data_IF_178610934320
#
_entry.id   IF_178610934320
#
_cell.length_a   1.000
_cell.length_b   1.000
_cell.length_c   1.000
_cell.angle_alpha   90.00
_cell.angle_beta   90.00
_cell.angle_gamma   90.00
#
_symmetry.space_group_name_H-M   'P 1'
#
loop_
_entity.id
_entity.type
_entity.pdbx_description
1 polymer ?
#
# COMPACT_ATOMS: atom_id res chain seq x y z
N UNK A 1 -0.03 5.91 32.92
CA UNK A 1 -0.92 7.11 32.73
C UNK A 1 0.13 8.47 32.53
N UNK A 2 0.99 8.43 33.33
CA UNK A 2 1.92 9.70 33.71
C UNK A 2 2.59 9.68 32.21
N UNK A 3 3.18 8.50 31.59
CA UNK A 3 4.36 8.59 30.42
C UNK A 3 3.73 8.85 29.12
N UNK A 4 2.20 8.50 28.78
CA UNK A 4 1.72 8.64 27.49
C UNK A 4 1.29 10.18 27.57
N UNK A 5 0.75 10.86 28.63
CA UNK A 5 0.33 12.70 28.44
C UNK A 5 1.68 13.08 28.29
N UNK A 6 3.16 12.89 28.79
CA UNK A 6 4.28 13.54 28.36
C UNK A 6 4.61 13.20 26.84
N UNK A 7 4.30 12.46 26.52
CA UNK A 7 4.43 11.97 24.79
C UNK A 7 3.07 12.55 23.78
N UNK A 8 2.48 12.64 24.03
CA UNK A 8 1.33 13.38 23.96
C UNK A 8 1.55 14.75 23.63
N UNK A 9 2.38 15.36 25.05
CA UNK A 9 2.40 16.75 25.01
C UNK A 9 3.76 17.22 24.25
N UNK A 10 4.51 16.15 23.77
CA UNK A 10 5.75 16.43 23.09
C UNK A 10 5.38 16.83 21.47
N UNK A 11 4.57 15.87 21.08
CA UNK A 11 4.40 15.76 19.83
C UNK A 11 3.17 16.95 20.16
N UNK A 12 2.26 17.12 20.48
CA UNK A 12 1.38 18.46 20.57
C UNK A 12 2.33 19.92 20.25
N UNK A 13 3.48 19.75 21.17
CA UNK A 13 3.64 21.22 20.92
C UNK A 13 4.42 21.70 20.43
N UNK A 14 4.87 20.66 19.11
CA UNK A 14 5.99 20.86 17.81
C UNK A 14 4.85 21.55 16.97
N UNK A 15 3.45 20.93 17.24
CA UNK A 15 2.32 21.26 15.94
C UNK A 15 1.68 22.50 16.28
N UNK A 16 1.94 23.10 17.44
CA UNK A 16 1.67 24.62 17.53
C UNK A 16 0.37 25.01 17.73
N UNK A 17 -0.38 24.20 17.82
CA UNK A 17 -2.38 24.67 18.05
C UNK A 17 -3.12 23.22 18.84
N UNK A 18 -3.37 24.05 19.73
CA UNK A 18 -4.46 22.64 21.04
C UNK A 18 -5.63 22.51 19.63
N UNK A 19 -5.98 21.11 18.93
CA UNK A 19 -7.30 20.66 19.09
C UNK A 19 -7.45 19.75 19.20
N UNK A 20 -8.62 19.41 20.44
CA UNK A 20 -9.10 18.14 21.36
C UNK A 20 -9.07 17.14 20.51
N UNK A 21 -8.30 16.25 21.00
CA UNK A 21 -8.87 14.72 20.19
C UNK A 21 -9.87 14.30 20.25
N UNK A 22 -11.31 15.06 20.58
CA UNK A 22 -12.68 14.36 20.86
C UNK A 22 -13.07 15.62 19.16
N UNK A 23 -12.80 16.93 19.12
CA UNK A 23 -13.19 17.58 17.97
C UNK A 23 -12.30 17.08 16.64
N UNK A 24 -11.22 16.47 16.83
CA UNK A 24 -10.43 15.77 15.42
C UNK A 24 -11.73 14.71 15.03
N UNK A 25 -11.68 13.84 16.17
CA UNK A 25 -12.86 12.61 16.21
C UNK A 25 -14.14 12.82 15.50
N UNK A 26 -14.52 13.85 16.29
CA UNK A 26 -15.71 14.03 16.03
C UNK A 26 -16.31 14.89 13.82
N UNK A 27 -15.07 15.31 13.60
CA UNK A 27 -14.70 16.28 12.52
C UNK A 27 -14.45 15.09 11.26
N UNK A 28 -13.90 13.85 11.80
CA UNK A 28 -13.43 12.88 10.71
C UNK A 28 -14.68 11.69 10.78
N UNK A 29 -15.91 11.91 11.88
CA UNK A 29 -17.11 11.18 11.51
C UNK A 29 -18.32 12.30 10.84
N UNK A 30 -18.34 13.53 10.70
CA UNK A 30 -19.24 14.10 9.93
C UNK A 30 -19.22 14.64 9.00
N UNK A 31 -17.75 14.26 7.86
CA UNK A 31 -17.41 14.30 6.62
C UNK A 31 -18.13 13.37 5.90
N UNK A 32 -19.17 12.12 6.04
CA UNK A 32 -19.53 11.70 5.04
C UNK A 32 -21.38 11.81 5.95
N UNK A 33 -21.78 12.71 6.05
CA UNK A 33 -23.27 12.02 6.35
C UNK A 33 -23.66 14.19 5.13
N UNK A 34 -22.77 14.69 4.26
CA UNK A 34 -23.62 15.87 3.62
C UNK A 34 -23.16 15.63 2.09
N UNK A 35 -23.36 14.43 1.38
CA UNK A 35 -23.11 13.59 0.22
C UNK A 35 -24.46 13.30 -0.78
N UNK A 36 -25.67 13.41 0.70
CA UNK A 36 -27.17 12.82 -0.28
C UNK A 36 -28.05 13.89 0.21
N UNK A 37 -28.12 15.29 -0.72
CA UNK A 37 -29.27 15.62 -1.17
C UNK A 37 -29.18 16.66 -2.36
N UNK A 38 -28.27 16.73 -3.29
CA UNK A 38 -28.99 17.39 -4.04
C UNK A 38 -29.28 17.09 -5.65
N UNK A 39 -29.63 16.74 -6.58
CA UNK A 39 -29.84 16.08 -7.83
C UNK A 39 -31.70 15.40 -8.25
N UNK A 40 -32.57 15.72 -8.25
CA UNK A 40 -33.71 16.14 -8.94
C UNK A 40 -34.10 17.15 -9.86
N UNK A 41 -34.00 17.10 -11.30
CA UNK A 41 -35.54 18.11 -11.86
C UNK A 41 -34.87 18.51 -13.11
N UNK A 42 -35.32 17.95 -14.32
CA UNK A 42 -35.23 18.17 -15.94
C UNK A 42 -34.73 16.91 -16.84
N UNK A 43 -35.69 15.87 -16.93
CA UNK A 43 -36.84 16.18 -17.82
C UNK A 43 -36.52 16.50 -19.50
N UNK A 44 -36.52 14.95 -20.07
CA UNK A 44 -37.22 15.56 -21.48
C UNK A 44 -37.29 13.72 -22.02
N UNK A 45 -38.58 14.06 -22.30
CA UNK A 45 -39.71 12.61 -23.03
C UNK A 45 -39.49 12.09 -24.46
N UNK A 46 -39.16 11.11 -24.62
CA UNK A 46 -39.57 10.90 -25.89
C UNK A 46 -40.41 9.22 -25.69
N UNK A 47 -41.22 9.15 -26.64
CA UNK A 47 -42.25 7.93 -26.64
C UNK A 47 -41.72 6.26 -27.05
N UNK A 48 -42.45 5.12 -26.64
CA UNK A 48 -42.11 4.28 -27.64
C UNK A 48 -43.10 3.18 -26.82
N UNK A 49 -44.12 2.87 -27.06
CA UNK A 49 -45.27 1.78 -26.38
C UNK A 49 -44.67 0.39 -26.44
N UNK A 50 -45.41 -0.43 -25.74
CA UNK A 50 -46.04 -2.12 -25.74
C UNK A 50 -45.64 -2.54 -25.31
N UNK A 51 -45.99 -3.77 -23.88
CA UNK A 51 -46.98 -4.49 -24.00
C UNK A 51 -46.93 -4.91 -22.53
N UNK A 52 -48.47 -4.72 -21.82
CA UNK A 52 -48.03 -5.49 -20.86
C UNK A 52 -48.62 -6.88 -20.91
N UNK A 53 -48.48 -7.95 -19.54
CA UNK A 53 -49.16 -8.88 -19.15
C UNK A 53 -49.05 -8.77 -18.10
N UNK A 54 -49.78 -9.05 -17.46
CA UNK A 54 -50.45 -9.40 -16.12
C UNK A 54 -49.89 -10.73 -15.32
N UNK A 55 -49.20 -11.11 -14.02
CA UNK A 55 -49.60 -12.32 -13.91
C UNK A 55 -49.19 -12.04 -11.98
N UNK A 56 -50.54 -12.46 -11.46
CA UNK A 56 -50.78 -12.38 -9.94
C UNK A 56 -49.55 -13.30 -8.98
N UNK A 57 -49.86 -12.48 -7.86
CA UNK A 57 -48.68 -13.06 -7.02
C UNK A 57 -49.37 -15.05 -6.62
N UNK A 58 -48.28 -15.35 -6.39
CA UNK A 58 -48.80 -16.67 -5.86
C UNK A 58 -47.96 -16.83 -4.85
N UNK A 59 -48.68 -17.45 -3.19
CA UNK A 59 -48.45 -17.54 -2.34
C UNK A 59 -47.52 -18.54 -1.57
N UNK A 60 -46.50 -17.91 -0.70
CA UNK A 60 -45.01 -18.90 -0.47
C UNK A 60 -45.26 -19.84 0.19
N UNK A 61 -44.49 -21.00 -0.14
CA UNK A 61 -44.58 -22.04 0.08
C UNK A 61 -42.95 -22.19 1.30
N UNK A 62 -42.69 -22.78 2.46
CA UNK A 62 -41.64 -22.59 3.32
C UNK A 62 -40.73 -23.71 2.29
N UNK A 63 -39.31 -22.47 2.57
CA UNK A 63 -37.96 -23.58 2.06
C UNK A 63 -37.95 -25.20 2.72
N UNK A 64 -37.91 -26.40 1.82
CA UNK A 64 -38.00 -27.64 1.83
C UNK A 64 -36.52 -27.72 2.23
N UNK A 65 -35.70 -28.57 3.00
CA UNK A 65 -34.70 -28.94 2.87
C UNK A 65 -34.03 -29.39 1.89
N UNK A 66 -32.69 -28.51 1.36
CA UNK A 66 -32.17 -29.06 -0.26
C UNK A 66 -31.64 -30.46 0.15
N UNK A 67 -32.36 -31.32 -0.50
CA UNK A 67 -31.62 -32.81 -0.17
C UNK A 67 -30.42 -33.45 -0.97
N UNK A 68 -29.40 -34.03 -0.29
CA UNK A 68 -28.07 -33.46 -1.05
C UNK A 68 -28.17 -34.69 -2.45
N UNK A 69 -28.79 -34.91 -3.04
CA UNK A 69 -28.64 -35.93 -4.01
C UNK A 69 -29.10 -35.10 -5.31
N UNK A 70 -29.01 -33.94 -5.35
CA UNK A 70 -28.94 -33.48 -6.81
C UNK A 70 -28.47 -33.53 -7.62
N UNK A 71 -28.41 -34.09 -8.68
CA UNK A 71 -27.63 -34.47 -9.91
C UNK A 71 -27.81 -33.53 -10.61
N UNK A 72 -26.97 -32.52 -10.79
CA UNK A 72 -26.99 -31.55 -11.99
C UNK A 72 -26.67 -32.23 -13.45
N UNK A 73 -27.38 -31.77 -14.56
CA UNK A 73 -27.91 -32.19 -15.87
C UNK A 73 -27.14 -31.30 -16.29
N UNK A 74 -25.94 -31.22 -16.76
CA UNK A 74 -25.17 -30.34 -17.51
C UNK A 74 -25.90 -30.22 -19.44
N UNK A 75 -25.80 -29.02 -20.30
CA UNK A 75 -26.59 -28.46 -21.32
C UNK A 75 -26.26 -29.60 -22.56
N UNK A 76 -25.42 -30.20 -22.51
CA UNK A 76 -24.92 -31.81 -23.05
C UNK A 76 -25.26 -33.14 -22.95
N UNK A 77 -26.50 -32.86 -22.04
CA UNK A 77 -26.87 -34.15 -21.43
C UNK A 77 -26.35 -34.90 -20.31
N UNK A 78 -24.90 -34.34 -20.01
CA UNK A 78 -23.98 -35.34 -18.98
C UNK A 78 -24.36 -35.29 -17.63
N UNK A 79 -24.61 -36.23 -17.28
CA UNK A 79 -25.36 -36.32 -15.43
C UNK A 79 -23.68 -36.18 -14.43
N UNK A 80 -23.54 -34.54 -14.01
CA UNK A 80 -22.41 -34.43 -13.23
C UNK A 80 -22.82 -34.31 -11.96
N UNK A 81 -22.33 -35.66 -11.33
CA UNK A 81 -22.18 -35.41 -9.54
C UNK A 81 -22.68 -34.11 -9.19
N UNK A 82 -23.46 -33.44 -8.42
CA UNK A 82 -23.55 -32.30 -7.62
C UNK A 82 -22.26 -32.44 -6.63
N UNK A 83 -21.61 -31.23 -6.77
CA UNK A 83 -20.06 -31.44 -5.66
C UNK A 83 -20.55 -31.96 -4.60
N UNK A 84 -20.21 -33.06 -4.64
CA UNK A 84 -20.68 -34.06 -3.49
C UNK A 84 -20.35 -32.74 -2.12
N UNK A 85 -21.06 -32.76 -0.86
CA UNK A 85 -20.36 -32.00 -0.14
C UNK A 85 -19.25 -32.54 0.61
N UNK A 86 -18.25 -31.77 0.38
CA UNK A 86 -16.87 -32.37 0.47
C UNK A 86 -16.78 -32.44 2.43
N UNK A 87 -17.19 -33.20 3.07
CA UNK A 87 -17.68 -33.63 4.19
C UNK A 87 -16.34 -33.23 4.96
N UNK A 88 -15.85 -31.96 5.85
CA UNK A 88 -14.81 -31.85 5.98
C UNK A 88 -13.63 -33.17 6.39
N UNK A 89 -12.75 -33.53 5.49
CA UNK A 89 -11.73 -34.60 5.69
C UNK A 89 -11.37 -34.66 6.88
N UNK A 90 -12.06 -35.78 7.87
CA UNK A 90 -11.06 -36.63 9.18
C UNK A 90 -9.80 -36.71 8.96
N UNK A 91 -9.07 -35.96 9.74
CA UNK A 91 -7.33 -35.87 9.59
C UNK A 91 -7.13 -35.57 8.23
N UNK A 92 -6.51 -35.15 7.90
CA UNK A 92 -5.50 -34.84 6.86
C UNK A 92 -4.67 -35.25 7.48
N UNK A 93 -3.65 -36.35 6.59
CA UNK A 93 -2.89 -37.10 6.39
C UNK A 93 -1.36 -35.60 6.38
N UNK A 94 -0.15 -36.17 7.13
CA UNK A 94 0.87 -35.06 6.81
C UNK A 94 1.68 -35.19 5.73
N UNK A 95 0.81 -35.48 4.41
CA UNK A 95 1.08 -35.12 3.02
C UNK A 95 0.30 -33.59 2.77
N UNK A 96 -0.25 -32.97 3.60
CA UNK A 96 -0.49 -31.86 2.99
C UNK A 96 0.64 -30.51 2.34
N UNK A 97 1.89 -31.11 2.85
CA UNK A 97 2.79 -29.90 2.56
C UNK A 97 3.08 -30.36 1.04
N UNK A 98 3.07 -31.23 0.54
CA UNK A 98 3.45 -31.87 -0.72
C UNK A 98 2.23 -30.99 -1.93
N UNK A 99 2.96 -29.89 -3.08
CA UNK A 99 2.42 -29.46 -4.48
C UNK A 99 0.98 -30.54 -4.77
N UNK A 100 0.19 -30.08 -5.51
CA UNK A 100 -1.03 -31.34 -6.02
C UNK A 100 -0.11 -30.85 -7.67
N UNK A 101 0.05 -32.37 -7.66
CA UNK A 101 1.10 -32.71 -9.27
C UNK A 101 -0.60 -32.67 -10.37
N UNK A 102 -0.37 -31.66 -11.29
CA UNK A 102 -1.06 -32.09 -12.03
C UNK A 102 -0.74 -31.83 -13.38
N UNK A 103 -0.93 -32.88 -14.42
CA UNK A 103 -0.50 -33.31 -15.93
C UNK A 103 -0.11 -32.33 -16.68
N UNK A 104 1.39 -32.43 -17.47
CA UNK A 104 1.57 -31.11 -18.15
C UNK A 104 0.55 -31.23 -19.40
N UNK A 105 0.00 -30.00 -19.81
CA UNK A 105 -0.65 -29.67 -20.47
C UNK A 105 -0.29 -28.33 -21.84
N UNK A 106 0.79 -27.88 -21.41
CA UNK A 106 1.59 -26.89 -21.97
C UNK A 106 2.62 -27.90 -23.04
N UNK A 107 2.74 -26.98 -23.81
CA UNK A 107 3.92 -27.14 -24.92
C UNK A 107 5.13 -27.01 -24.78
N UNK A 108 6.27 -27.25 -25.01
CA UNK A 108 7.72 -27.68 -24.22
C UNK A 108 8.40 -25.66 -24.75
N UNK A 109 7.56 -24.95 -25.47
CA UNK A 109 7.85 -24.02 -25.77
C UNK A 109 7.35 -22.80 -25.19
N UNK A 110 5.91 -22.98 -24.34
CA UNK A 110 5.15 -22.45 -23.74
C UNK A 110 6.21 -21.94 -22.18
N UNK A 111 5.60 -21.12 -21.73
CA UNK A 111 6.64 -20.96 -20.17
C UNK A 111 6.01 -21.88 -19.40
N UNK A 112 6.75 -22.53 -18.67
CA UNK A 112 6.25 -23.56 -17.42
C UNK A 112 5.54 -22.52 -16.84
N UNK A 113 4.35 -23.66 -16.14
CA UNK A 113 3.83 -23.23 -14.69
C UNK A 113 4.79 -23.31 -13.27
N UNK A 114 4.60 -23.18 -12.46
CA UNK A 114 5.95 -23.18 -11.34
C UNK A 114 4.84 -24.26 -11.03
N UNK A 115 5.25 -24.84 -9.66
CA UNK A 115 4.62 -25.97 -8.92
C UNK A 115 3.25 -25.50 -8.25
N UNK A 116 1.87 -26.12 -8.18
CA UNK A 116 0.89 -25.65 -7.55
C UNK A 116 1.10 -25.06 -6.06
N UNK A 117 0.31 -24.12 -6.29
CA UNK A 117 0.55 -23.13 -4.77
C UNK A 117 -0.43 -24.07 -3.62
N UNK A 118 0.78 -24.47 -2.37
CA UNK A 118 0.63 -25.23 -1.55
C UNK A 118 -0.10 -23.97 -0.37
N UNK A 119 -1.27 -23.31 -0.22
CA UNK A 119 -1.47 -22.55 0.44
C UNK A 119 -1.34 -22.85 2.21
N UNK A 120 -1.06 -21.56 2.65
CA UNK A 120 -0.87 -22.17 4.62
C UNK A 120 -2.02 -22.45 5.17
N UNK A 121 -2.45 -23.35 6.13
CA UNK A 121 -3.52 -23.96 6.31
C UNK A 121 -3.82 -22.26 7.17
N UNK A 122 -5.45 -21.73 7.26
CA UNK A 122 -5.41 -20.27 7.58
C UNK A 122 -5.75 -20.10 9.36
N UNK A 123 -5.69 -21.20 9.89
CA UNK A 123 -5.19 -21.05 11.69
C UNK A 123 -3.37 -20.70 11.41
N UNK A 124 -2.86 -21.03 10.85
CA UNK A 124 -1.38 -20.90 10.63
C UNK A 124 -0.85 -19.57 10.26
N UNK A 125 -1.92 -19.00 9.28
CA UNK A 125 -1.58 -17.33 8.92
C UNK A 125 -1.26 -16.70 10.16
N UNK A 126 -0.39 -15.20 9.37
CA UNK A 126 -0.03 -14.32 11.29
C UNK A 126 -1.71 -13.63 10.67
N UNK A 127 -2.36 -13.35 11.82
CA UNK A 127 -3.29 -12.19 11.88
C UNK A 127 -3.22 -11.07 11.88
N UNK A 128 -3.63 -9.95 10.76
CA UNK A 128 -3.94 -8.29 11.38
C UNK A 128 -4.85 -7.77 11.85
N UNK A 129 -4.46 -6.91 12.36
CA UNK A 129 -5.40 -5.98 13.07
C UNK A 129 -6.02 -4.46 12.26
N UNK A 130 -6.45 -4.32 11.02
CA UNK A 130 -6.35 -3.30 10.02
C UNK A 130 -7.23 -1.63 10.70
N UNK A 131 -5.90 -0.76 11.12
CA UNK A 131 -6.94 0.24 12.09
C UNK A 131 -7.05 1.52 11.02
N UNK A 132 -8.26 2.04 10.80
CA UNK A 132 -8.28 3.13 9.77
C UNK A 132 -8.83 2.13 8.16
N UNK A 133 -10.82 2.25 8.42
CA UNK A 133 -11.21 1.85 7.63
C UNK A 133 -11.61 2.88 6.39
N UNK A 134 -10.23 3.71 5.59
CA UNK A 134 -10.71 4.03 4.46
C UNK A 134 -10.46 3.78 3.31
N UNK A 135 -10.77 4.92 2.17
CA UNK A 135 -10.52 4.38 0.67
C UNK A 135 -9.49 2.85 0.33
N UNK A 136 -8.18 3.33 1.03
CA UNK A 136 -7.27 2.10 0.40
C UNK A 136 -7.27 0.88 1.49
N UNK A 137 -8.00 0.68 2.47
CA UNK A 137 -8.32 -0.60 3.26
C UNK A 137 -9.54 -0.84 2.80
N UNK A 138 -10.34 -0.23 2.19
CA UNK A 138 -11.78 -1.06 1.60
C UNK A 138 -11.28 -1.42 0.59
N UNK A 139 -10.60 -0.76 -0.80
CA UNK A 139 -10.66 -0.72 -2.22
C UNK A 139 -9.20 -1.78 -2.08
N UNK A 140 -8.59 -1.65 -1.68
CA UNK A 140 -7.20 -2.27 -2.16
C UNK A 140 -6.41 -3.00 -0.95
N UNK A 141 -6.44 -3.14 0.56
CA UNK A 141 -6.01 -4.00 1.25
C UNK A 141 -6.30 -4.88 1.89
N UNK A 142 -7.84 -4.95 2.41
CA UNK A 142 -8.92 -5.70 2.43
C UNK A 142 -9.08 -6.39 1.49
N UNK A 143 -9.42 -6.42 0.29
CA UNK A 143 -9.53 -7.58 -0.77
C UNK A 143 -8.46 -8.38 -1.32
N UNK A 144 -6.92 -7.26 -0.84
CA UNK A 144 -5.86 -8.24 -1.45
C UNK A 144 -5.47 -9.10 -0.39
N UNK A 145 -6.27 -9.34 0.86
CA UNK A 145 -5.92 -10.71 1.82
C UNK A 145 -6.75 -12.01 0.90
N UNK A 146 -7.32 -11.50 0.07
CA UNK A 146 -7.99 -12.79 -0.54
C UNK A 146 -6.97 -13.49 -1.49
N UNK A 147 -5.59 -12.68 -1.48
CA UNK A 147 -4.49 -13.34 -2.38
C UNK A 147 -3.29 -13.56 -1.54
N UNK A 148 -3.52 -13.13 -0.04
CA UNK A 148 -2.31 -13.96 0.86
C UNK A 148 -2.39 -15.37 1.14
N UNK A 149 -1.08 -15.83 0.93
CA UNK A 149 -0.94 -17.11 1.74
C UNK A 149 -1.06 -17.03 2.81
N UNK A 150 -0.34 -16.09 3.66
CA UNK A 150 0.32 -16.26 4.98
C UNK A 150 -0.14 -15.30 5.88
N UNK A 151 -0.97 -14.27 5.19
CA UNK A 151 -1.74 -13.29 5.98
C UNK A 151 -3.13 -13.18 6.10
N UNK A 152 -3.87 -13.21 7.12
CA UNK A 152 -5.30 -13.23 7.12
C UNK A 152 -5.86 -11.81 8.58
N UNK A 153 -6.78 -10.93 7.69
CA UNK A 153 -7.42 -10.13 8.71
C UNK A 153 -8.42 -10.95 9.61
N UNK A 154 -7.82 -10.44 10.93
CA UNK A 154 -8.60 -10.70 12.24
C UNK A 154 -9.19 -10.05 13.18
N UNK A 155 -8.85 -8.72 12.88
CA UNK A 155 -9.13 -7.74 13.91
C UNK A 155 -9.46 -6.50 12.85
N UNK A 156 -10.62 -5.19 13.21
CA UNK A 156 -10.72 -3.85 12.75
C UNK A 156 -10.92 -2.57 13.80
N UNK A 157 -10.13 -1.22 13.38
CA UNK A 157 -9.69 -0.53 14.42
C UNK A 157 -10.89 0.42 13.31
N UNK A 158 -11.72 1.43 14.22
CA UNK A 158 -12.13 2.26 13.29
C UNK A 158 -13.48 3.29 14.28
N UNK A 159 -12.88 4.85 13.58
CA UNK A 159 -14.11 5.72 14.61
C UNK A 159 -15.67 5.52 14.22
N UNK A 160 -15.88 4.40 12.77
CA UNK A 160 -17.28 4.64 12.42
C UNK A 160 -17.89 3.01 12.77
N UNK A 161 -18.76 2.92 13.90
CA UNK A 161 -19.37 1.73 14.89
C UNK A 161 -19.94 0.88 12.96
N UNK A 162 -20.63 2.11 12.26
CA UNK A 162 -21.46 0.87 10.87
C UNK A 162 -20.41 0.51 10.03
N UNK A 163 -19.13 1.14 9.60
CA UNK A 163 -18.03 0.37 9.28
C UNK A 163 -17.78 -1.04 9.71
N UNK A 164 -17.38 -0.86 11.02
CA UNK A 164 -17.17 -1.80 11.71
C UNK A 164 -17.81 -3.01 11.74
N UNK A 165 -19.06 -2.80 11.66
CA UNK A 165 -19.92 -3.77 11.37
C UNK A 165 -20.41 -4.21 10.11
N UNK A 166 -20.25 -3.71 9.02
CA UNK A 166 -20.54 -3.55 7.85
C UNK A 166 -18.90 -4.80 7.03
N UNK A 167 -17.69 -4.15 7.47
CA UNK A 167 -17.00 -4.92 7.34
C UNK A 167 -16.43 -5.92 7.65
N UNK A 168 -16.73 -5.98 9.04
CA UNK A 168 -16.53 -7.44 10.02
C UNK A 168 -17.33 -8.89 9.53
N UNK A 169 -19.22 -7.92 8.90
CA UNK A 169 -20.02 -9.41 8.51
C UNK A 169 -19.35 -9.70 7.23
N UNK A 170 -18.52 -8.89 6.11
CA UNK A 170 -18.22 -9.06 5.18
C UNK A 170 -16.53 -9.97 5.20
N UNK A 171 -15.99 -9.69 6.61
CA UNK A 171 -14.84 -10.58 6.30
C UNK A 171 -14.76 -11.49 7.35
N UNK A 172 -16.05 -11.78 7.40
CA UNK A 172 -16.24 -13.03 8.61
C UNK A 172 -14.87 -12.46 9.96
N UNK A 173 -14.94 -11.22 9.95
CA UNK A 173 -14.24 -10.87 11.56
C UNK A 173 -15.11 -10.77 12.78
N UNK A 174 -14.77 -11.86 13.77
CA UNK A 174 -15.68 -11.54 15.10
C UNK A 174 -16.06 -10.33 15.42
N UNK A 175 -17.49 -9.76 16.07
CA UNK A 175 -17.60 -8.72 16.87
C UNK A 175 -17.11 -8.27 17.80
N UNK A 176 -15.86 -8.87 18.76
CA UNK A 176 -15.25 -8.84 19.71
C UNK A 176 -13.55 -8.26 19.84
N UNK A 177 -13.77 -8.68 18.22
CA UNK A 177 -12.38 -8.39 17.52
C UNK A 177 -12.61 -6.94 16.73
N UNK A 178 -13.73 -6.11 16.57
CA UNK A 178 -13.80 -4.55 16.04
C UNK A 178 -13.77 -4.12 17.50
N UNK A 179 -12.58 -2.70 17.29
CA UNK A 179 -11.96 -1.66 18.15
C UNK A 179 -12.72 -0.16 17.82
N UNK A 180 -12.39 0.54 18.63
CA UNK A 180 -12.77 2.44 18.41
C UNK A 180 -10.93 2.73 18.45
N UNK A 181 -10.89 3.95 17.87
CA UNK A 181 -9.69 4.60 18.82
C UNK A 181 -9.37 4.47 20.07
N UNK A 182 -10.43 4.89 21.00
CA UNK A 182 -10.19 4.77 22.50
C UNK A 182 -9.92 3.76 23.00
N UNK A 183 -10.33 2.49 22.24
CA UNK A 183 -10.15 1.21 23.20
C UNK A 183 -9.06 0.29 22.12
N UNK A 184 -8.51 0.93 21.66
CA UNK A 184 -7.13 0.62 20.71
C UNK A 184 -6.03 0.01 21.65
N UNK A 185 -5.74 0.01 22.74
CA UNK A 185 -5.02 -0.86 23.90
C UNK A 185 -5.16 -2.04 23.93
N UNK A 186 -6.74 -1.96 23.73
CA UNK A 186 -7.33 -3.70 24.47
C UNK A 186 -6.48 -4.93 23.13
N UNK A 187 -6.02 -4.23 21.78
CA UNK A 187 -5.42 -5.18 20.98
C UNK A 187 -4.54 -6.21 21.59
N UNK A 188 -3.61 -5.61 22.81
CA UNK A 188 -2.55 -6.15 23.65
C UNK A 188 -3.28 -7.50 23.89
N UNK A 189 -4.89 -7.66 24.10
CA UNK A 189 -5.87 -9.01 24.70
C UNK A 189 -6.19 -10.03 23.73
N UNK A 190 -5.97 -9.31 22.86
CA UNK A 190 -6.35 -10.39 21.44
C UNK A 190 -4.88 -11.28 20.70
N UNK A 191 -4.81 -12.66 21.33
CA UNK A 191 -3.92 -13.40 20.96
C UNK A 191 -3.91 -13.52 19.11
N UNK A 192 -5.55 -13.18 18.19
CA UNK A 192 -5.38 -13.49 17.13
C UNK A 192 -4.48 -12.20 16.37
N UNK A 193 -4.15 -11.21 17.19
CA UNK A 193 -3.65 -10.23 16.25
C UNK A 193 -2.25 -10.43 16.40
N UNK A 194 -1.51 -10.68 15.66
CA UNK A 194 0.29 -10.77 15.68
C UNK A 194 0.65 -9.19 15.62
N UNK A 195 0.18 -8.54 14.17
CA UNK A 195 0.50 -7.12 13.38
C UNK A 195 -0.56 -6.47 13.38
N UNK A 196 -0.18 -5.67 13.52
CA UNK A 196 -1.13 -4.50 13.48
C UNK A 196 -0.70 -3.20 11.95
N UNK A 197 -1.62 -3.19 10.98
CA UNK A 197 -1.91 -2.80 10.27
C UNK A 197 -2.25 -0.76 10.17
N UNK A 198 -1.19 -0.02 10.36
CA UNK A 198 -2.14 1.80 10.37
C UNK A 198 -1.97 2.29 9.08
N UNK A 199 -2.84 2.31 8.72
CA UNK A 199 -3.49 2.98 7.61
C UNK A 199 -4.56 4.08 7.63
N UNK A 200 -4.06 5.44 8.66
CA UNK A 200 -4.59 6.51 9.07
C UNK A 200 -3.99 7.69 8.24
N UNK A 201 -4.17 9.12 8.43
CA UNK A 201 -3.49 10.20 8.24
C UNK A 201 -2.18 10.28 8.86
N UNK A 202 -1.19 10.64 8.33
CA UNK A 202 0.33 10.53 8.32
C UNK A 202 0.25 11.04 10.07
N UNK A 203 0.08 12.59 10.30
CA UNK A 203 -0.12 12.95 11.94
C UNK A 203 -0.16 11.53 12.70
N UNK A 204 -1.34 10.56 12.57
CA UNK A 204 -1.81 9.73 13.41
C UNK A 204 -0.63 8.14 13.68
N UNK A 205 0.36 8.17 12.52
CA UNK A 205 1.05 6.77 12.57
C UNK A 205 2.11 6.58 13.74
N UNK A 206 2.93 7.74 13.98
CA UNK A 206 3.27 7.98 14.80
C UNK A 206 2.89 7.09 16.12
N UNK A 207 1.84 8.50 16.96
CA UNK A 207 1.05 7.85 17.98
C UNK A 207 0.69 6.28 18.07
N UNK A 208 0.02 5.16 17.09
CA UNK A 208 -0.60 4.47 16.81
C UNK A 208 0.71 3.23 17.06
N UNK A 209 1.42 3.43 16.18
CA UNK A 209 2.73 2.87 16.19
C UNK A 209 3.30 2.68 17.27
N UNK A 210 3.61 3.60 18.25
CA UNK A 210 3.87 3.42 20.01
C UNK A 210 2.95 2.89 20.47
N UNK A 211 1.54 2.94 20.41
CA UNK A 211 0.75 2.20 21.25
C UNK A 211 0.62 0.73 20.83
N UNK A 212 0.86 0.63 19.39
CA UNK A 212 0.44 -0.74 19.11
C UNK A 212 2.07 -1.74 19.49
N UNK A 213 3.10 -0.94 19.40
CA UNK A 213 4.32 -1.34 19.39
C UNK A 213 4.03 -2.31 21.72
N UNK A 214 3.56 -1.09 22.35
CA UNK A 214 3.45 -1.32 24.16
C UNK A 214 2.60 -2.46 23.66
N UNK A 215 1.46 -2.42 23.07
CA UNK A 215 0.58 -3.93 22.92
C UNK A 215 1.22 -5.24 22.62
N UNK A 216 2.24 -4.78 22.39
CA UNK A 216 3.09 -6.12 22.02
C UNK A 216 2.90 -6.55 20.48
N UNK A 217 2.36 -5.78 19.76
CA UNK A 217 2.06 -6.27 18.59
C UNK A 217 3.25 -5.75 17.50
N UNK A 218 3.69 -6.61 16.58
CA UNK A 218 4.51 -6.08 15.25
C UNK A 218 3.63 -4.81 14.28
N UNK A 219 4.25 -3.86 13.67
CA UNK A 219 3.63 -2.90 12.99
C UNK A 219 4.24 -2.97 11.39
N UNK A 220 3.08 -2.92 10.61
CA UNK A 220 3.02 -2.69 9.26
C UNK A 220 2.64 -1.06 9.58
N UNK A 221 3.32 -0.29 8.71
CA UNK A 221 2.95 1.14 8.61
C UNK A 221 2.90 1.54 7.04
N UNK A 222 1.82 2.00 7.00
CA UNK A 222 1.45 3.35 5.99
C UNK A 222 2.65 4.21 5.62
N UNK A 223 2.75 4.43 4.16
CA UNK A 223 4.09 5.61 3.98
C UNK A 223 2.92 6.34 3.85
N UNK A 224 3.71 8.19 3.68
CA UNK A 224 4.89 8.52 4.64
C UNK A 224 4.76 7.77 6.49
N UNK A 225 6.26 7.46 6.60
CA UNK A 225 6.26 6.28 7.93
C UNK A 225 5.73 7.04 9.06
N UNK A 226 5.79 8.77 9.12
CA UNK A 226 5.17 9.89 10.33
C UNK A 226 5.24 11.56 9.24
N UNK A 227 5.25 12.24 9.86
CA UNK A 227 4.78 13.76 9.34
C UNK A 227 6.43 13.88 9.57
N UNK A 228 7.57 13.36 10.44
CA UNK A 228 8.97 14.10 10.36
C UNK A 228 9.27 12.56 10.73
N UNK A 229 10.86 13.32 10.35
CA UNK A 229 12.08 12.79 11.35
C UNK A 229 12.15 12.22 12.16
N UNK A 230 12.05 13.17 13.08
CA UNK A 230 11.70 12.84 14.56
C UNK A 230 10.62 11.73 15.24
N UNK A 231 9.55 12.14 14.43
CA UNK A 231 8.54 10.94 15.02
C UNK A 231 8.93 9.61 14.12
N UNK A 232 9.32 9.56 12.81
CA UNK A 232 10.21 8.22 12.44
C UNK A 232 10.91 7.60 13.84
N UNK A 233 11.94 8.48 13.97
CA UNK A 233 13.08 7.97 15.39
C UNK A 233 12.19 6.97 16.34
N UNK A 234 11.67 8.20 16.80
CA UNK A 234 10.37 7.45 17.89
C UNK A 234 9.88 6.03 17.87
N UNK A 235 9.03 5.91 16.37
CA UNK A 235 8.45 4.86 16.23
C UNK A 235 9.63 3.65 15.96
N UNK A 236 10.75 4.35 15.68
CA UNK A 236 11.66 3.00 15.40
C UNK A 236 12.06 2.30 16.79
N UNK A 237 12.37 3.71 17.61
CA UNK A 237 12.72 3.36 19.32
C UNK A 237 11.45 2.41 20.28
N UNK A 238 10.37 2.99 19.84
CA UNK A 238 9.01 2.75 20.62
C UNK A 238 8.83 0.82 20.23
N UNK A 239 9.46 0.73 18.53
CA UNK A 239 9.16 -1.14 18.42
C UNK A 239 10.77 -1.45 18.74
N UNK A 240 11.74 -1.23 18.92
CA UNK A 240 13.11 -1.69 19.29
C UNK A 240 12.51 -2.01 21.26
N UNK A 241 12.72 -1.07 21.45
CA UNK A 241 12.05 -1.28 22.85
C UNK A 241 10.96 -2.05 23.26
N UNK A 242 10.14 -2.51 22.78
CA UNK A 242 9.04 -3.84 22.57
C UNK A 242 9.16 -5.02 21.86
N UNK A 243 10.74 -4.82 21.33
CA UNK A 243 11.39 -6.26 20.86
C UNK A 243 9.99 -6.42 19.45
N UNK A 244 9.77 -5.36 18.83
CA UNK A 244 8.51 -6.12 17.89
C UNK A 244 8.80 -5.13 16.17
N UNK A 245 8.72 -6.11 15.32
CA UNK A 245 9.25 -5.53 14.36
C UNK A 245 8.46 -4.21 13.80
N UNK A 246 8.87 -3.63 12.93
CA UNK A 246 8.61 -2.18 11.89
C UNK A 246 8.94 -2.32 10.63
N UNK A 247 7.65 -2.15 9.62
CA UNK A 247 7.55 -2.22 8.50
C UNK A 247 7.10 -0.82 8.00
N UNK A 248 7.56 -0.28 6.89
CA UNK A 248 6.95 0.87 6.19
C UNK A 248 6.45 0.31 4.77
N UNK A 249 5.19 0.29 5.04
CA UNK A 249 4.58 -0.09 3.53
C UNK A 249 4.94 0.40 2.03
N UNK A 250 5.94 0.23 1.93
CA UNK A 250 6.82 0.68 0.33
C UNK A 250 6.63 -0.47 -0.74
N UNK A 251 4.69 -0.34 -1.06
CA UNK A 251 4.33 -1.59 -1.70
C UNK A 251 5.42 -1.69 -2.95
N UNK A 252 6.02 -0.61 -3.52
CA UNK A 252 6.81 -0.98 -4.98
C UNK A 252 7.84 -1.53 -5.13
N UNK A 253 8.77 -1.68 -3.99
CA UNK A 253 9.73 -2.55 -3.19
C UNK A 253 9.14 -4.20 -3.45
N UNK A 254 8.12 -4.17 -3.65
CA UNK A 254 7.59 -5.56 -4.02
C UNK A 254 6.55 -6.09 -5.77
N UNK A 255 6.22 -4.77 -6.00
CA UNK A 255 5.77 -4.96 -7.41
C UNK A 255 7.32 -5.54 -8.75
N UNK A 256 6.70 -6.81 -8.99
CA UNK A 256 7.42 -7.15 -9.99
C UNK A 256 8.01 -6.75 -11.17
N UNK A 257 7.42 -5.54 -11.88
CA UNK A 257 7.94 -4.55 -13.19
C UNK A 257 9.05 -3.72 -12.16
N UNK A 258 9.12 -3.32 -10.73
CA UNK A 258 9.74 -2.33 -10.30
C UNK A 258 11.34 -3.24 -9.75
N UNK A 259 10.96 -4.33 -9.72
CA UNK A 259 12.18 -5.02 -9.03
C UNK A 259 12.73 -5.24 -10.21
N UNK A 260 12.11 -5.72 -11.23
CA UNK A 260 13.07 -6.30 -12.62
C UNK A 260 13.74 -5.26 -12.74
N UNK A 261 13.24 -4.06 -13.03
CA UNK A 261 14.02 -2.91 -13.27
C UNK A 261 15.54 -2.63 -12.46
N UNK A 262 14.75 -3.10 -11.16
CA UNK A 262 15.80 -2.92 -10.00
C UNK A 262 17.05 -3.56 -10.87
N UNK A 263 17.02 -4.92 -10.80
CA UNK A 263 17.90 -6.16 -10.78
C UNK A 263 18.46 -5.70 -12.33
N UNK A 264 17.91 -5.16 -13.39
CA UNK A 264 18.28 -4.57 -14.72
C UNK A 264 19.45 -3.58 -14.50
N UNK A 265 19.55 -2.43 -13.48
CA UNK A 265 19.78 -1.68 -13.30
C UNK A 265 21.47 -2.05 -12.42
N UNK A 266 21.32 -2.76 -11.24
CA UNK A 266 21.99 -3.38 -10.49
C UNK A 266 23.25 -4.12 -11.48
N UNK A 267 22.30 -5.55 -12.12
CA UNK A 267 23.15 -6.19 -13.34
C UNK A 267 23.57 -5.14 -14.79
N UNK A 268 23.62 -3.87 -14.76
CA UNK A 268 24.57 -3.10 -15.75
C UNK A 268 23.56 -3.75 -17.26
N UNK A 269 23.02 -4.14 -17.00
CA UNK A 269 22.58 -4.59 -18.61
C UNK A 269 22.54 -3.54 -19.38
N UNK A 270 22.15 -2.56 -19.59
CA UNK A 270 22.67 -1.06 -20.40
C UNK A 270 23.54 -0.84 -20.20
N UNK A 271 24.80 -1.07 -19.55
CA UNK A 271 25.81 -0.07 -19.02
C UNK A 271 25.37 1.04 -17.36
N UNK A 272 26.20 1.38 -17.60
CA UNK A 272 26.49 1.96 -16.14
C UNK A 272 25.24 3.29 -16.48
N UNK A 273 24.14 3.14 -15.12
CA UNK A 273 23.46 4.24 -15.17
C UNK A 273 24.04 5.63 -15.38
N UNK A 274 23.27 6.53 -16.20
CA UNK A 274 23.80 8.19 -16.13
C UNK A 274 22.70 8.89 -15.58
N UNK A 275 21.38 8.68 -15.57
CA UNK A 275 21.31 9.56 -15.22
C UNK A 275 19.07 9.28 -14.77
N UNK A 276 18.27 9.31 -13.85
CA UNK A 276 16.79 8.79 -14.08
C UNK A 276 16.03 10.27 -13.94
N UNK A 277 14.40 10.08 -14.10
CA UNK A 277 13.52 10.85 -14.63
C UNK A 277 12.46 10.44 -13.91
N UNK A 278 11.49 10.77 -12.87
CA UNK A 278 10.75 10.13 -12.61
C UNK A 278 9.24 11.18 -12.38
N UNK A 279 8.37 10.66 -12.34
CA UNK A 279 6.84 11.69 -12.00
C UNK A 279 5.88 11.27 -11.74
N UNK A 280 5.22 11.79 -10.64
CA UNK A 280 4.12 10.86 -10.10
C UNK A 280 3.24 12.38 -9.66
N UNK A 281 1.84 12.24 -10.90
CA UNK A 281 1.72 13.62 -10.76
C UNK A 281 -0.45 12.81 -10.69
N UNK A 282 -1.14 13.57 -10.00
CA UNK A 282 -2.99 13.52 -9.74
C UNK A 282 -3.55 14.58 -10.09
N UNK A 283 -4.34 14.50 -9.95
CA UNK A 283 -5.35 15.86 -9.62
C UNK A 283 -6.15 15.35 -8.64
N UNK A 284 -6.81 16.89 -7.87
CA UNK A 284 -7.26 16.38 -6.51
C UNK A 284 -7.93 17.63 -6.69
N UNK A 285 -9.15 17.51 -5.75
CA UNK A 285 -10.39 18.11 -5.88
C UNK A 285 -11.05 18.45 -4.61
N UNK A 286 -11.03 17.47 -3.61
CA UNK A 286 -11.81 18.08 -2.62
C UNK A 286 -10.35 18.74 -1.38
N UNK A 287 -10.80 20.33 -1.09
CA UNK A 287 -10.21 20.98 0.32
C UNK A 287 -10.43 20.49 1.34
N UNK A 288 -11.33 20.19 1.50
CA UNK A 288 -11.60 19.36 3.15
C UNK A 288 -10.76 18.37 3.17
N UNK A 289 -10.29 17.31 2.37
CA UNK A 289 -9.54 16.51 2.43
C UNK A 289 -8.26 16.16 3.12
N UNK A 290 -7.72 15.40 4.06
CA UNK A 290 -6.92 15.42 5.44
C UNK A 290 -5.58 15.71 4.46
N UNK A 291 -5.29 15.59 3.24
CA UNK A 291 -4.05 15.31 2.34
C UNK A 291 -3.83 16.63 2.02
N UNK A 292 -4.76 17.96 2.10
CA UNK A 292 -4.58 19.32 2.22
C UNK A 292 -4.74 20.13 3.49
N UNK A 293 -4.52 19.33 4.51
CA UNK A 293 -4.54 19.86 5.92
C UNK A 293 -3.10 19.85 6.54
N UNK A 294 -2.01 20.34 6.37
CA UNK A 294 -0.74 20.27 6.60
C UNK A 294 -0.70 19.45 8.29
N UNK A 295 -1.39 19.64 9.04
CA UNK A 295 -1.05 19.27 10.41
C UNK A 295 -1.49 17.81 10.95
N UNK A 296 -2.52 17.38 9.47
CA UNK A 296 -2.54 15.74 9.22
C UNK A 296 -1.94 15.21 8.45
N UNK A 297 -1.24 16.11 7.06
CA UNK A 297 -0.20 15.29 6.16
C UNK A 297 1.17 15.18 6.42
N UNK A 298 1.72 16.68 7.00
CA UNK A 298 2.71 17.00 7.29
C UNK A 298 3.72 17.66 5.49
N UNK A 299 2.50 17.68 4.38
CA UNK A 299 2.71 18.22 3.44
C UNK A 299 2.00 18.17 2.74
N UNK A 300 2.46 18.25 1.24
CA UNK A 300 1.38 18.28 0.29
C UNK A 300 1.84 17.04 -1.15
N UNK A 301 2.37 17.71 -2.49
CA UNK A 301 2.34 16.26 -2.95
C UNK A 301 3.55 15.44 -2.94
N UNK A 302 4.90 16.57 -1.86
CA UNK A 302 5.80 15.55 -1.81
C UNK A 302 5.57 14.40 -1.12
N UNK A 303 5.34 14.47 0.07
CA UNK A 303 5.26 13.34 1.25
C UNK A 303 4.16 12.02 0.51
N UNK A 304 2.97 12.74 0.31
CA UNK A 304 2.09 11.45 -0.20
C UNK A 304 2.28 11.21 -1.58
N UNK A 305 2.41 11.90 -2.71
CA UNK A 305 3.01 10.95 -4.00
C UNK A 305 4.62 11.23 -4.41
N UNK A 306 4.95 12.43 -3.96
CA UNK A 306 6.59 12.64 -4.77
C UNK A 306 7.26 11.63 -3.71
N UNK A 307 6.92 11.20 -2.45
CA UNK A 307 7.77 9.91 -2.26
C UNK A 307 8.19 8.69 -2.86
N UNK A 308 6.90 8.67 -3.37
CA UNK A 308 7.46 6.76 -4.70
C UNK A 308 8.80 7.75 -5.49
N UNK A 309 8.68 8.50 -5.72
CA UNK A 309 9.86 9.19 -6.89
C UNK A 309 10.80 8.98 -6.20
N UNK A 310 10.95 9.61 -4.98
CA UNK A 310 12.01 9.37 -3.87
C UNK A 310 12.69 7.86 -3.79
N UNK A 311 11.81 7.74 -3.21
CA UNK A 311 12.01 6.30 -2.78
C UNK A 311 12.52 5.10 -3.49
N UNK A 312 11.63 5.48 -5.17
CA UNK A 312 11.86 4.48 -6.06
C UNK A 312 13.56 4.71 -6.50
N UNK A 313 13.91 6.00 -6.54
CA UNK A 313 15.32 6.42 -7.09
C UNK A 313 16.47 5.62 -6.17
N UNK A 314 16.50 5.97 -4.97
CA UNK A 314 17.23 5.14 -3.74
C UNK A 314 17.10 3.19 -4.15
N UNK A 315 15.85 2.81 -4.09
CA UNK A 315 15.63 1.13 -4.51
C UNK A 315 16.05 1.22 -5.77
N UNK A 316 16.16 1.72 -6.84
CA UNK A 316 16.80 1.02 -7.96
C UNK A 316 18.43 1.33 -8.28
N UNK A 317 18.95 2.10 -7.32
CA UNK A 317 19.89 2.55 -7.21
C UNK A 317 21.03 1.65 -6.01
N UNK A 318 20.33 1.60 -4.89
CA UNK A 318 21.04 1.07 -3.80
C UNK A 318 21.94 1.91 -3.43
N UNK A 319 21.99 3.13 -3.55
CA UNK A 319 22.88 3.82 -3.19
C UNK A 319 21.86 5.26 -2.39
N UNK A 320 22.11 6.07 -1.49
CA UNK A 320 22.23 7.29 -1.00
C UNK A 320 22.48 8.71 -1.80
N UNK A 321 21.56 10.01 -2.23
CA UNK A 321 21.62 10.79 -2.67
C UNK A 321 22.61 11.36 -1.69
N UNK A 322 23.63 12.20 -2.15
CA UNK A 322 24.75 12.91 -1.46
C UNK A 322 24.06 14.88 -1.32
N UNK A 323 23.00 15.28 -2.33
CA UNK A 323 23.09 16.46 -2.46
C UNK A 323 20.87 16.41 -3.08
N UNK A 324 20.88 17.14 -2.89
CA UNK A 324 19.43 17.83 -3.07
C UNK A 324 19.02 19.41 -3.08
N UNK A 325 18.56 19.60 -4.68
CA UNK A 325 18.36 20.83 -5.07
C UNK A 325 16.77 20.79 -5.33
N UNK A 326 15.55 21.77 -4.83
CA UNK A 326 14.72 22.00 -5.37
C UNK A 326 13.55 23.34 -5.70
N UNK A 327 12.24 23.19 -6.00
CA UNK A 327 11.69 24.09 -6.29
C UNK A 327 10.52 23.78 -5.96
N UNK A 328 9.59 24.70 -4.92
CA UNK A 328 7.93 24.49 -4.83
C UNK A 328 7.11 25.36 -5.19
N UNK A 329 6.08 25.08 -5.73
CA UNK A 329 4.84 26.15 -6.21
C UNK A 329 3.47 25.60 -5.91
N UNK A 330 2.96 26.38 -5.57
CA UNK A 330 1.09 26.48 -5.34
C UNK A 330 0.47 27.25 -6.06
N UNK A 331 -0.59 27.01 -6.44
CA UNK A 331 -1.32 28.16 -7.60
C UNK A 331 -1.85 29.33 -6.72
N UNK A 332 -1.51 30.33 -6.60
CA UNK A 332 -2.56 31.82 -5.66
C UNK A 332 -3.64 31.55 -5.75
N UNK A 333 -4.28 31.96 -4.28
CA UNK A 333 -5.75 31.74 -4.10
C UNK A 333 -6.58 30.21 -4.67
N UNK A 334 -5.92 29.15 -4.82
CA UNK A 334 -6.07 27.67 -5.09
C UNK A 334 -6.87 27.47 -3.41
N UNK A 335 -8.29 27.15 -3.07
CA UNK A 335 -8.28 26.56 -1.77
C UNK A 335 -8.02 25.08 -1.58
N UNK A 336 -7.20 24.45 -2.43
CA UNK A 336 -6.73 23.11 -2.50
C UNK A 336 -5.55 23.55 -1.85
N UNK A 337 -4.73 24.40 -1.79
CA UNK A 337 -2.59 24.53 -1.44
C UNK A 337 -2.81 25.57 -0.94
N UNK A 338 -3.33 25.97 0.36
CA UNK A 338 -3.34 26.57 1.28
C UNK A 338 -2.63 26.45 2.31
N UNK A 339 -2.48 25.30 2.73
CA UNK A 339 -1.10 25.12 3.64
C UNK A 339 -0.46 24.08 3.19
N UNK A 340 -0.70 23.29 1.94
CA UNK A 340 0.49 22.22 1.54
C UNK A 340 0.76 22.66 0.42
N UNK A 341 2.27 22.31 -0.39
CA UNK A 341 2.67 22.32 -1.47
C UNK A 341 1.40 21.82 -2.63
N UNK A 342 1.52 22.43 -3.67
CA UNK A 342 0.58 21.69 -5.21
C UNK A 342 2.00 21.06 -5.78
N UNK A 343 2.61 21.77 -5.70
CA UNK A 343 3.85 21.14 -6.71
C UNK A 343 4.87 20.97 -6.22
N UNK A 344 6.29 20.19 -6.00
CA UNK A 344 7.86 20.04 -6.13
C UNK A 344 8.18 19.56 -6.84
N UNK A 345 9.53 20.22 -7.25
CA UNK A 345 10.17 19.67 -8.26
C UNK A 345 11.44 19.18 -8.22
N UNK A 346 12.65 18.61 -8.00
CA UNK A 346 13.69 18.59 -7.47
C UNK A 346 14.77 17.47 -7.80
N UNK A 347 16.14 17.48 -8.05
CA UNK A 347 17.23 17.31 -8.78
C UNK A 347 17.57 16.57 -7.25
N UNK A 348 18.49 15.01 -7.49
CA UNK A 348 19.00 14.53 -6.18
C UNK A 348 20.43 13.91 -6.84
N UNK A 349 21.59 14.37 -6.51
CA UNK A 349 22.83 14.27 -6.77
C UNK A 349 23.57 12.85 -6.18
N UNK A 350 23.48 11.41 -6.63
CA UNK A 350 24.10 10.53 -6.45
C UNK A 350 25.57 10.21 -6.23
N UNK A 351 26.14 9.41 -5.70
CA UNK A 351 27.62 8.61 -5.91
C UNK A 351 27.83 8.41 -7.53
N UNK A 352 29.15 9.04 -7.84
CA UNK A 352 29.30 8.56 -9.53
C UNK A 352 28.69 9.42 -10.23
N UNK A 353 28.15 10.64 -9.80
CA UNK A 353 27.76 11.71 -10.65
C UNK A 353 26.18 11.26 -11.19
N UNK A 354 25.52 9.99 -10.96
CA UNK A 354 23.94 9.80 -11.17
C UNK A 354 23.39 11.17 -10.76
N UNK A 355 22.81 11.79 -11.82
CA UNK A 355 21.41 12.72 -11.32
C UNK A 355 20.15 12.15 -11.63
N UNK A 356 19.29 12.42 -10.36
CA UNK A 356 17.85 11.54 -10.64
C UNK A 356 17.14 13.09 -10.53
N UNK A 357 16.19 13.52 -11.93
CA UNK A 357 15.01 14.80 -11.67
C UNK A 357 13.89 14.16 -11.54
N UNK A 358 12.99 14.67 -10.43
CA UNK A 358 11.94 14.00 -10.28
C UNK A 358 11.01 15.14 -9.86
N UNK A 359 9.51 14.98 -9.97
CA UNK A 359 8.63 15.84 -10.58
C UNK A 359 7.27 15.17 -9.51
N UNK A 360 6.45 15.89 -8.95
CA UNK A 360 5.24 15.79 -8.08
C UNK A 360 4.10 16.29 -8.26
N UNK A 361 2.46 16.61 -8.60
CA UNK A 361 2.03 17.36 -8.90
C UNK A 361 0.63 17.28 -8.42
N UNK A 362 -0.22 17.52 -7.47
CA UNK A 362 -1.59 17.39 -7.25
C UNK A 362 -2.83 18.24 -8.27
N UNK A 363 -2.77 18.88 -9.37
CA UNK A 363 -3.09 19.80 -9.96
C UNK A 363 -2.78 19.14 -11.63
N UNK A 364 -2.83 18.49 -11.99
CA UNK A 364 -2.58 17.78 -13.18
C UNK A 364 -3.13 16.63 -13.41
N UNK A 365 -3.21 16.29 -14.98
CA UNK A 365 -4.25 14.58 -15.26
C UNK A 365 -2.29 13.74 -15.08
N UNK A 366 -3.19 12.83 -14.47
CA UNK A 366 -2.49 11.46 -14.45
C UNK A 366 -1.31 11.36 -14.92
N UNK A 367 0.17 11.60 -14.13
CA UNK A 367 1.36 10.82 -15.15
C UNK A 367 2.41 10.18 -13.97
N UNK A 368 2.49 9.07 -14.22
CA UNK A 368 2.79 7.73 -13.21
C UNK A 368 4.11 7.49 -13.91
N UNK A 369 5.43 7.68 -13.97
CA UNK A 369 6.55 6.80 -14.66
C UNK A 369 7.51 7.17 -14.55
N UNK A 370 8.68 6.50 -14.60
CA UNK A 370 10.42 6.41 -14.25
C UNK A 370 10.99 6.44 -15.94
N UNK A 371 12.05 6.95 -16.08
CA UNK A 371 12.81 6.30 -16.86
C UNK A 371 14.68 6.39 -16.54
N UNK A 372 14.90 5.65 -17.29
CA UNK A 372 16.69 4.69 -16.54
C UNK A 372 17.03 4.92 -18.24
N UNK A 373 18.77 6.03 -17.95
CA UNK A 373 19.03 6.47 -19.06
C UNK A 373 20.87 5.64 -18.69
N UNK A 374 21.22 4.64 -19.01
CA UNK A 374 22.11 4.00 -19.13
C UNK A 374 23.07 4.51 -20.25
N UNK A 375 24.21 3.74 -20.30
CA UNK A 375 25.36 4.07 -21.23
C UNK A 375 25.35 3.43 -22.61
N UNK A 376 24.38 2.42 -23.02
CA UNK A 376 24.31 1.78 -23.96
C UNK A 376 22.18 1.57 -23.95
N UNK A 377 21.87 1.78 -23.32
CA UNK A 377 20.61 1.62 -23.62
C UNK A 377 19.31 2.35 -22.36
N UNK A 378 18.12 2.38 -22.66
CA UNK A 378 17.33 2.95 -21.63
C UNK A 378 16.17 1.74 -21.15
N UNK A 379 15.72 2.06 -19.56
CA UNK A 379 14.35 1.72 -19.62
C UNK A 379 13.12 2.76 -18.55
N UNK A 380 12.11 2.09 -19.58
CA UNK A 380 11.18 3.35 -19.13
C UNK A 380 9.65 2.42 -18.90
N UNK A 381 9.60 2.69 -17.46
CA UNK A 381 7.96 2.19 -16.62
C UNK A 381 7.41 2.94 -16.45
N UNK A 382 6.41 2.56 -17.36
CA UNK A 382 5.03 3.54 -17.59
C UNK A 382 4.00 3.32 -16.33
N UNK A 383 3.52 3.72 -15.82
CA UNK A 383 2.23 3.72 -14.94
C UNK A 383 3.06 3.06 -13.15
N UNK A 384 4.28 3.49 -13.86
CA UNK A 384 5.21 2.94 -12.42
C UNK A 384 4.44 2.87 -10.82
N UNK A 385 3.76 3.68 -10.32
CA UNK A 385 3.59 3.87 -9.37
C UNK A 385 2.04 3.64 -9.45
N UNK A 386 1.68 2.44 -10.28
CA UNK A 386 -0.15 2.30 -9.88
C UNK A 386 0.13 1.26 -9.47
N UNK A 387 -1.50 1.27 -9.07
CA UNK A 387 -1.83 -0.24 -8.18
C UNK A 387 -1.67 -1.75 -9.56
N UNK A 388 -1.97 -1.39 -10.64
CA UNK A 388 -2.12 -2.51 -11.85
C UNK A 388 -1.50 -1.62 -13.02
N UNK A 389 -1.18 -2.30 -14.27
CA UNK A 389 -1.12 -1.84 -15.46
C UNK A 389 0.36 -1.40 -16.06
N UNK A 390 1.27 -1.74 -15.07
CA UNK A 390 2.75 -0.95 -15.30
C UNK A 390 3.11 -1.85 -16.60
N UNK A 391 4.01 -0.93 -17.69
CA UNK A 391 4.47 -1.12 -18.76
C UNK A 391 5.45 -0.95 -18.86
N UNK A 392 6.57 -2.19 -18.96
CA UNK A 392 7.97 -1.53 -19.46
C UNK A 392 8.62 -1.97 -20.45
N UNK A 393 9.01 -0.65 -20.90
CA UNK A 393 9.77 -0.92 -22.58
C UNK A 393 11.55 -0.35 -22.17
N UNK A 394 12.06 -1.24 -22.99
CA UNK A 394 13.55 -0.97 -23.12
C UNK A 394 13.83 -0.61 -25.04
N UNK A 395 15.07 0.25 -24.40
CA UNK A 395 15.76 0.69 -26.07
C UNK A 395 17.36 0.11 -25.82
N UNK A 396 18.17 -0.44 -26.51
CA UNK A 396 19.44 -0.68 -26.71
C UNK A 396 19.91 -0.89 -28.04
N UNK A 397 21.30 -0.63 -28.49
CA UNK A 397 21.58 -0.71 -29.43
C UNK A 397 22.42 -2.07 -29.77
N UNK A 398 21.99 -3.19 -31.01
CA UNK A 398 22.34 -4.57 -31.23
C UNK A 398 23.44 -4.58 -32.05
N UNK A 399 24.25 -4.56 -32.49
CA UNK A 399 25.60 -4.54 -33.72
C UNK A 399 24.83 -3.05 -34.74
N UNK A 400 24.58 -2.90 -35.62
CA UNK A 400 23.60 -1.88 -36.61
C UNK A 400 22.18 -1.63 -36.31
N UNK A 401 21.47 -2.43 -35.38
CA UNK A 401 20.23 -2.26 -35.51
C UNK A 401 19.99 -1.61 -33.89
N UNK A 402 18.62 -1.04 -33.92
CA UNK A 402 18.11 -0.36 -32.47
C UNK A 402 17.35 -1.28 -32.41
N UNK A 403 17.61 -2.31 -30.99
CA UNK A 403 15.97 -2.80 -30.47
C UNK A 403 15.16 -2.44 -29.56
N UNK A 404 13.83 -1.95 -29.74
CA UNK A 404 13.32 -1.75 -29.03
C UNK A 404 12.29 -2.77 -28.27
N UNK A 405 11.82 -3.20 -27.16
CA UNK A 405 11.01 -3.95 -26.26
C UNK A 405 10.13 -3.09 -25.60
N UNK A 406 8.69 -4.37 -25.73
CA UNK A 406 8.13 -4.65 -24.44
C UNK A 406 8.66 -5.53 -23.58
N UNK A 407 8.47 -5.45 -22.54
CA UNK A 407 8.66 -6.67 -21.53
C UNK A 407 7.12 -7.06 -20.71
N UNK A 408 6.70 -7.73 -20.78
CA UNK A 408 5.59 -8.19 -20.07
C UNK A 408 5.69 -9.66 -19.29
N UNK A 409 5.30 -9.62 -17.75
CA UNK A 409 5.58 -10.70 -16.93
C UNK A 409 4.55 -10.78 -16.24
N UNK A 410 4.51 -11.90 -15.46
CA UNK A 410 2.90 -12.22 -14.58
C UNK A 410 3.12 -11.05 -13.74
N UNK A 411 1.92 -10.03 -13.73
CA UNK A 411 1.51 -9.34 -12.38
C UNK A 411 0.89 -9.64 -11.09
N UNK A 412 1.42 -9.31 -10.16
CA UNK A 412 0.85 -9.98 -8.79
C UNK A 412 0.42 -8.56 -8.08
N UNK A 413 -0.22 -9.13 -6.95
CA UNK A 413 -0.59 -8.16 -6.31
C UNK A 413 -0.14 -7.57 -5.24
N UNK A 414 0.36 -6.20 -5.30
CA UNK A 414 1.92 -5.72 -4.62
C UNK A 414 1.25 -5.78 -3.45
N UNK A 415 0.08 -5.51 -2.19
CA UNK A 415 -0.22 -5.52 -1.50
C UNK A 415 -0.36 -7.42 -0.49
N UNK A 416 -0.44 -7.97 -1.52
CA UNK A 416 -0.64 -9.01 -0.35
C UNK A 416 0.99 -9.12 -0.69
N UNK A 417 1.89 -9.05 -1.91
CA UNK A 417 3.44 -9.63 -1.46
C UNK A 417 3.96 -8.93 -0.37
N UNK A 418 3.67 -7.61 0.15
CA UNK A 418 3.98 -7.23 0.89
C UNK A 418 3.79 -7.57 2.60
N UNK A 419 2.39 -7.85 2.65
CA UNK A 419 1.60 -8.53 3.58
C UNK A 419 2.56 -9.62 4.00
N UNK A 420 2.38 -10.90 2.62
CA UNK A 420 3.11 -11.85 2.92
C UNK A 420 4.66 -11.86 3.47
N UNK A 421 5.51 -11.12 2.86
CA UNK A 421 6.84 -10.62 3.49
C UNK A 421 6.53 -10.55 4.83
N UNK A 422 5.76 -9.77 5.09
CA UNK A 422 5.89 -9.10 6.59
C UNK A 422 5.51 -10.01 7.72
N UNK A 423 4.54 -10.72 7.01
CA UNK A 423 4.33 -12.06 7.65
C UNK A 423 5.21 -13.03 8.18
N UNK A 424 6.37 -13.45 6.56
CA UNK A 424 6.93 -14.01 6.98
C UNK A 424 8.56 -13.39 7.82
N UNK A 425 8.37 -12.62 7.92
CA UNK A 425 9.52 -11.74 8.90
C UNK A 425 8.66 -11.81 10.80
N UNK A 426 7.50 -12.17 10.92
CA UNK A 426 7.21 -12.22 11.99
C UNK A 426 7.62 -13.63 12.12
N UNK A 427 6.64 -14.70 11.28
CA UNK A 427 6.98 -16.11 11.59
C UNK A 427 8.33 -16.67 11.83
N UNK A 428 9.58 -16.30 11.00
CA UNK A 428 10.57 -16.51 11.01
C UNK A 428 11.75 -15.30 11.54
N UNK A 429 11.21 -14.84 12.45
CA UNK A 429 12.22 -13.59 13.52
C UNK A 429 13.25 -12.41 12.31
N UNK A 430 12.98 -12.44 11.14
CA UNK A 430 13.96 -12.00 10.35
C UNK A 430 13.56 -10.37 10.48
N UNK A 431 14.71 -9.41 9.85
CA UNK A 431 13.96 -8.70 9.86
C UNK A 431 13.46 -8.15 8.21
N UNK A 432 12.34 -7.07 8.40
CA UNK A 432 11.78 -6.74 6.77
C UNK A 432 12.63 -6.30 6.39
N UNK A 433 12.09 -5.99 4.99
CA UNK A 433 12.88 -5.63 4.21
C UNK A 433 12.63 -3.86 4.09
N UNK A 434 11.29 -3.23 4.36
CA UNK A 434 11.40 -1.80 4.27
C UNK A 434 11.36 -1.61 5.67
N UNK A 435 12.43 -1.54 6.98
CA UNK A 435 12.29 -1.52 8.33
C UNK A 435 12.03 0.19 8.15
N UNK A 436 11.80 0.60 9.44
CA UNK A 436 11.82 2.04 10.19
C UNK A 436 12.84 2.95 9.58
N UNK A 437 14.26 2.18 9.75
CA UNK A 437 15.17 2.43 9.34
C UNK A 437 15.08 3.21 7.15
N UNK A 438 14.44 2.82 7.09
CA UNK A 438 14.03 3.19 5.40
C UNK A 438 12.74 4.59 5.36
N UNK A 439 11.85 4.38 6.04
CA UNK A 439 11.66 5.31 6.08
C UNK A 439 11.61 6.77 6.92
N UNK A 440 13.05 6.81 8.11
CA UNK A 440 13.19 7.77 8.63
C UNK A 440 14.20 7.93 7.59
N UNK A 441 15.43 7.47 6.51
CA UNK A 441 16.01 7.95 5.72
C UNK A 441 15.31 9.34 4.33
N UNK A 442 14.44 8.48 4.06
CA UNK A 442 13.26 9.70 3.22
C UNK A 442 12.65 10.36 3.94
N UNK A 443 12.39 10.43 5.25
CA UNK A 443 12.00 11.95 5.74
C UNK A 443 13.10 12.79 6.29
N UNK A 444 14.56 12.33 5.99
CA UNK A 444 15.65 13.24 6.50
C UNK A 444 15.84 13.96 4.80
N UNK A 445 15.69 13.10 3.72
CA UNK A 445 15.89 13.31 1.94
C UNK A 445 14.68 14.50 1.77
N UNK A 446 13.19 14.01 2.11
CA UNK A 446 12.06 15.22 2.35
C UNK A 446 12.38 16.52 3.18
N UNK A 447 12.51 16.57 4.32
CA UNK A 447 13.06 17.76 5.03
C UNK A 447 14.16 18.90 4.54
N UNK A 448 15.52 17.74 4.10
CA UNK A 448 16.29 18.49 2.65
C UNK A 448 15.76 19.24 1.69
N UNK A 449 15.07 18.49 0.98
CA UNK A 449 14.28 18.89 0.09
C UNK A 449 13.34 20.06 0.12
N UNK A 450 12.61 20.26 1.39
CA UNK A 450 11.52 21.72 1.74
C UNK A 450 12.59 22.43 2.24
N UNK A 451 13.84 22.22 2.71
CA UNK A 451 14.86 22.99 3.00
C UNK A 451 15.33 24.17 1.79
N UNK A 452 15.71 23.05 0.79
CA UNK A 452 16.53 23.39 -0.87
C UNK A 452 15.18 24.44 -1.03
N UNK A 453 14.04 24.23 -1.30
CA UNK A 453 13.17 24.69 -1.65
C UNK A 453 12.73 26.17 -1.09
N UNK A 454 12.66 26.10 0.42
CA UNK A 454 12.52 27.30 1.06
C UNK A 454 14.15 28.09 0.87
N UNK A 455 14.69 27.83 1.07
CA UNK A 455 16.34 28.81 0.81
C UNK A 455 17.19 28.93 -0.72
N UNK A 456 15.95 28.07 -1.43
CA UNK A 456 16.36 28.17 -3.14
C UNK A 456 17.89 28.42 -3.41
N UNK A 457 18.61 27.13 -2.72
CA UNK A 457 20.05 26.79 -2.54
C UNK A 457 20.25 25.06 -2.86
N UNK A 458 21.08 24.55 -2.68
CA UNK A 458 21.10 23.36 -2.83
C UNK A 458 21.64 22.87 -0.99
N UNK A 459 21.09 21.78 -0.79
CA UNK A 459 21.32 21.50 0.60
C UNK A 459 21.86 19.68 0.85
N UNK A 460 23.15 19.90 1.00
CA UNK A 460 24.08 18.91 1.16
C UNK A 460 23.19 17.65 1.94
N UNK A 461 23.10 16.62 1.82
CA UNK A 461 22.71 15.40 2.89
C UNK A 461 23.70 14.81 3.34
N UNK A 462 24.25 13.95 4.52
CA UNK A 462 25.03 13.03 4.90
C UNK A 462 25.47 12.03 4.49
N UNK A 463 26.65 11.88 3.80
CA UNK A 463 27.27 10.55 2.88
C UNK A 463 26.74 9.28 3.87
N UNK A 464 25.99 8.71 2.77
CA UNK A 464 25.99 7.06 3.20
C UNK A 464 26.78 6.13 2.37
N UNK A 465 28.22 5.18 2.66
CA UNK A 465 28.16 4.15 1.85
C UNK A 465 27.81 2.91 2.10
N UNK A 466 27.98 2.28 1.26
CA UNK A 466 27.21 0.93 1.00
C UNK A 466 25.99 0.74 -0.08
N UNK A 467 25.51 -0.17 0.09
CA UNK A 467 24.28 -0.97 -0.74
C UNK A 467 23.39 -1.68 0.01
N UNK A 468 21.59 -0.73 0.23
CA UNK A 468 20.74 -1.12 0.75
C UNK A 468 20.82 -0.77 2.30
N UNK A 469 21.87 0.15 2.60
CA UNK A 469 22.02 0.52 3.97
C UNK A 469 21.10 0.13 5.08
N UNK A 470 19.54 1.06 4.41
CA UNK A 470 18.93 1.10 4.95
C UNK A 470 17.53 0.29 4.85
N UNK A 471 17.87 -0.73 4.24
CA UNK A 471 16.89 -1.87 3.71
C UNK A 471 17.46 -3.35 4.59
N UNK A 472 16.68 -4.42 4.74
CA UNK A 472 16.73 -5.55 5.00
C UNK A 472 16.76 -6.65 3.78
N UNK A 473 17.21 -8.02 4.23
CA UNK A 473 17.05 -8.88 3.38
C UNK A 473 15.87 -8.82 2.16
N UNK A 474 16.25 -8.99 1.13
CA UNK A 474 15.20 -9.66 -0.17
C UNK A 474 14.19 -10.53 0.22
N UNK A 475 12.89 -9.78 -0.47
CA UNK A 475 11.88 -11.00 0.12
C UNK A 475 12.34 -11.97 -1.15
N UNK A 476 12.15 -13.41 -0.82
CA UNK A 476 12.31 -14.35 -1.76
C UNK A 476 11.66 -13.95 -3.26
N UNK A 477 11.76 -14.49 -4.17
CA UNK A 477 10.98 -14.06 -5.44
C UNK A 477 10.16 -15.57 -5.12
N UNK A 478 8.33 -14.90 -4.97
CA UNK A 478 7.39 -16.02 -4.40
C UNK A 478 6.84 -16.51 -6.26
#
# INVERSE_FOLDING_TARGET
MSFTNELLNTVMRHAGQEVSRKEFLSLAGRGLAVGVAAGTLAGCQSDGASSAVAGTPTTGTPASEVNANTIYTAPNGQKVPSSEAVSPPAKVPSELDKPIELEAWKSDVDPKSGPTPTPMPPDKRVGYALVGLGHLTLEEILPAFGECKKSKPVALVSGSPEKLKKVAQQYGIKPESCYSYDNYDKLKDNPEVQVIYIVLPNSMHAEYTVRGAQAGKHILCEKPMASSSAECQLMIDACKKANKKLMVAYRIQYEPYNRLVRDMIRDSKFGKTKYIQTQNSQSSANPNHWRHKKDLAGGGSLPDIGLYCLNTSRFLLGTEPTEVFAYSYSTPGNPLFKEVEEHMSWQMRFPDGIIVDSITHYNTHDSRFYRVNSERGWLHLDNAYAYTGQRLQTSHAEGPAKMQNQITIESKNQFATEMDHFSECVMNDKPPHTPGEEGLQDHRIMEAIYQSAREGKPVKLTPVQGTDVFRGPEPKQA
#
